data_IF_949121824252
#
_entry.id   IF_949121824252
#
_cell.length_a   1.000
_cell.length_b   1.000
_cell.length_c   1.000
_cell.angle_alpha   90.00
_cell.angle_beta   90.00
_cell.angle_gamma   90.00
#
_symmetry.space_group_name_H-M   'P 1'
#
loop_
_entity.id
_entity.type
_entity.pdbx_description
1 polymer ?
#
# COMPACT_ATOMS: atom_id res chain seq x y z
N UNK A 1 3.68 -2.62 2.41
CA UNK A 1 4.53 -3.65 2.10
C UNK A 1 5.51 -1.79 1.14
N UNK A 2 6.85 -2.52 2.48
CA UNK A 2 7.98 -1.60 1.90
C UNK A 2 9.33 -2.12 1.26
N UNK A 3 9.87 -1.61 0.23
CA UNK A 3 10.60 -2.19 -0.32
C UNK A 3 11.60 -3.41 0.55
N UNK A 4 11.66 -3.07 1.65
CA UNK A 4 12.81 -3.92 2.72
C UNK A 4 12.53 -5.73 2.80
N UNK A 5 10.88 -5.59 2.94
CA UNK A 5 10.62 -6.73 2.82
C UNK A 5 10.31 -7.40 1.80
N UNK A 6 9.67 -6.76 0.50
CA UNK A 6 10.01 -6.97 -1.05
C UNK A 6 11.35 -7.71 -1.03
N UNK A 7 12.40 -7.51 -0.86
CA UNK A 7 13.91 -7.29 -1.18
C UNK A 7 13.91 -8.83 -0.24
N UNK A 8 13.93 -8.98 1.14
CA UNK A 8 13.83 -10.12 1.98
C UNK A 8 13.28 -11.48 1.39
N UNK A 9 12.52 -11.44 0.64
CA UNK A 9 11.18 -12.23 -0.02
C UNK A 9 12.23 -12.96 -1.15
N UNK A 10 13.11 -12.35 -2.28
CA UNK A 10 14.04 -12.24 -3.27
C UNK A 10 14.91 -13.40 -2.56
N UNK A 11 15.33 -12.95 -1.55
CA UNK A 11 16.94 -13.48 -0.93
C UNK A 11 16.24 -14.71 -0.30
N UNK A 12 15.36 -14.90 0.66
CA UNK A 12 15.00 -15.86 0.96
C UNK A 12 14.68 -16.82 -0.05
N UNK A 13 13.80 -17.03 -1.04
CA UNK A 13 12.97 -17.34 -2.41
C UNK A 13 14.53 -18.13 -2.93
N UNK A 14 15.52 -17.26 -3.36
CA UNK A 14 16.94 -17.66 -3.72
C UNK A 14 17.48 -19.04 -2.86
N UNK A 15 17.49 -18.43 -2.03
CA UNK A 15 18.04 -19.63 -0.87
C UNK A 15 17.35 -21.01 -0.76
N UNK A 16 15.99 -20.64 -0.58
CA UNK A 16 14.92 -21.73 -0.83
C UNK A 16 15.10 -22.80 -2.18
N UNK A 17 15.17 -22.01 -3.50
CA UNK A 17 15.76 -23.04 -4.63
C UNK A 17 16.84 -23.51 -4.53
N UNK A 18 17.58 -22.46 -4.05
CA UNK A 18 19.35 -22.87 -4.10
C UNK A 18 20.05 -22.54 -5.55
N UNK A 19 19.25 -21.30 -5.88
CA UNK A 19 19.84 -20.87 -7.38
C UNK A 19 21.04 -20.38 -7.08
N UNK A 20 22.29 -20.29 -7.41
CA UNK A 20 23.63 -19.53 -8.12
C UNK A 20 23.46 -18.34 -8.42
N UNK A 21 24.14 -17.39 -7.81
CA UNK A 21 23.80 -16.25 -8.47
C UNK A 21 24.44 -15.58 -9.98
N UNK A 22 25.13 -16.76 -10.61
CA UNK A 22 25.82 -16.93 -11.57
C UNK A 22 24.63 -17.54 -12.53
N UNK A 23 23.61 -18.30 -12.32
CA UNK A 23 23.15 -18.79 -12.60
C UNK A 23 21.79 -17.72 -13.30
N UNK A 24 21.36 -17.39 -11.68
CA UNK A 24 20.57 -16.17 -11.97
C UNK A 24 20.30 -14.94 -12.67
N UNK A 25 21.88 -14.59 -12.70
CA UNK A 25 22.24 -13.50 -13.53
C UNK A 25 21.94 -13.89 -15.32
N UNK A 26 22.37 -15.40 -15.74
CA UNK A 26 22.31 -16.15 -16.55
C UNK A 26 20.39 -15.94 -17.29
N UNK A 27 19.71 -16.27 -16.26
CA UNK A 27 18.37 -16.89 -16.70
C UNK A 27 17.68 -15.38 -16.40
N UNK A 28 17.60 -14.34 -15.89
CA UNK A 28 17.25 -13.10 -15.69
C UNK A 28 17.72 -12.18 -16.59
N UNK A 29 18.67 -12.44 -17.62
CA UNK A 29 19.61 -11.40 -18.30
C UNK A 29 19.93 -10.07 -17.54
N UNK A 30 19.90 -9.89 -16.80
CA UNK A 30 20.77 -8.91 -15.83
C UNK A 30 21.83 -9.11 -15.03
N UNK A 31 22.94 -8.60 -15.24
CA UNK A 31 24.04 -8.50 -15.45
C UNK A 31 24.47 -8.79 -13.42
N UNK A 32 25.23 -9.63 -13.09
CA UNK A 32 25.55 -10.48 -12.10
C UNK A 32 25.73 -8.73 -10.65
N UNK A 33 26.90 -8.00 -11.08
CA UNK A 33 26.99 -6.78 -10.16
C UNK A 33 25.19 -5.84 -9.84
N UNK A 34 24.60 -6.52 -10.72
CA UNK A 34 23.23 -5.93 -10.84
C UNK A 34 22.22 -6.81 -9.82
N UNK A 35 22.62 -8.11 -10.23
CA UNK A 35 22.00 -9.37 -9.21
C UNK A 35 22.13 -9.23 -7.46
N UNK A 36 23.34 -8.69 -7.87
CA UNK A 36 23.92 -8.73 -6.15
C UNK A 36 23.76 -7.18 -5.57
N UNK A 37 23.56 -6.41 -6.26
CA UNK A 37 22.86 -5.06 -6.02
C UNK A 37 21.35 -5.44 -5.16
N UNK A 38 20.44 -5.95 -6.07
CA UNK A 38 19.08 -5.64 -6.39
C UNK A 38 19.41 -7.21 -4.89
N UNK A 39 19.73 -8.07 -4.43
CA UNK A 39 19.93 -8.70 -2.80
C UNK A 39 20.69 -8.48 -2.23
N UNK A 40 21.38 -7.79 -2.35
CA UNK A 40 22.12 -7.21 -1.00
C UNK A 40 21.68 -5.69 -0.61
N UNK A 41 20.30 -5.52 -0.24
CA UNK A 41 19.51 -4.49 0.02
C UNK A 41 19.35 -3.55 -0.99
N UNK A 42 19.59 -3.29 -2.05
CA UNK A 42 19.63 -2.01 -2.77
C UNK A 42 18.59 -1.82 -3.69
N UNK A 43 17.81 -2.74 -3.63
CA UNK A 43 16.78 -2.67 -4.89
C UNK A 43 15.89 -1.49 -5.40
N UNK A 44 15.91 -0.33 -4.34
CA UNK A 44 15.65 0.98 -4.11
C UNK A 44 16.11 1.38 -5.41
N UNK A 45 17.55 1.22 -5.47
CA UNK A 45 18.32 2.03 -6.57
C UNK A 45 18.42 1.47 -8.25
N UNK A 46 17.89 -0.01 -8.40
CA UNK A 46 17.69 -0.65 -9.34
C UNK A 46 16.31 -0.39 -10.65
N UNK A 47 16.42 -0.14 -11.18
CA UNK A 47 15.35 -0.46 -12.34
C UNK A 47 14.39 -1.12 -12.17
N UNK A 48 13.11 -1.30 -11.79
CA UNK A 48 11.75 -2.12 -11.90
C UNK A 48 12.19 -3.63 -12.63
N UNK A 49 12.61 -2.83 -13.99
CA UNK A 49 12.52 -4.00 -15.07
C UNK A 49 13.32 -5.18 -14.51
N UNK A 50 14.59 -4.84 -14.22
CA UNK A 50 15.78 -6.19 -13.24
C UNK A 50 15.15 -6.15 -12.25
N UNK A 51 14.69 -5.91 -11.32
CA UNK A 51 13.83 -6.22 -10.00
C UNK A 51 13.02 -7.25 -10.29
N UNK A 52 11.72 -6.62 -11.99
CA UNK A 52 10.97 -7.94 -12.09
C UNK A 52 11.51 -9.47 -12.99
N UNK A 53 12.94 -9.03 -13.89
CA UNK A 53 13.46 -10.24 -14.60
C UNK A 53 14.31 -11.41 -13.24
N UNK A 54 13.99 -10.49 -12.04
CA UNK A 54 15.29 -11.30 -11.35
C UNK A 54 14.03 -12.12 -10.41
N UNK A 55 12.89 -11.37 -9.90
CA UNK A 55 12.21 -12.07 -9.43
C UNK A 55 11.13 -13.18 -10.19
N UNK A 56 11.04 -12.76 -11.22
CA UNK A 56 10.70 -14.00 -12.45
C UNK A 56 11.55 -15.01 -12.52
N UNK A 57 12.89 -14.80 -12.56
CA UNK A 57 13.50 -16.31 -13.14
C UNK A 57 14.08 -16.60 -11.38
N UNK A 58 13.36 -16.47 -10.64
CA UNK A 58 13.05 -16.80 -9.09
C UNK A 58 11.88 -17.80 -8.80
N UNK A 59 10.98 -17.81 -9.59
CA UNK A 59 9.59 -17.83 -9.31
C UNK A 59 8.92 -17.40 -8.90
N UNK A 60 8.90 -16.13 -8.27
CA UNK A 60 8.30 -15.42 -7.59
C UNK A 60 7.67 -13.79 -8.51
N UNK A 61 7.19 -14.04 -9.56
CA UNK A 61 6.70 -12.47 -10.24
C UNK A 61 6.18 -12.01 -9.52
N UNK A 62 6.54 -10.58 -9.91
CA UNK A 62 5.79 -9.19 -9.13
C UNK A 62 4.80 -9.03 -9.86
N UNK A 63 3.74 -8.86 -9.09
CA UNK A 63 2.15 -8.50 -9.48
C UNK A 63 1.45 -7.94 -8.23
N UNK A 64 0.50 -7.01 -8.70
CA UNK A 64 -0.05 -6.20 -7.54
C UNK A 64 -1.36 -6.54 -7.72
N UNK A 65 -1.66 -6.93 -5.89
CA UNK A 65 -2.82 -6.93 -5.72
C UNK A 65 -3.29 -5.83 -5.33
N UNK A 66 -4.96 -6.18 -6.05
CA UNK A 66 -5.72 -4.94 -5.34
C UNK A 66 -7.05 -5.21 -4.54
N UNK A 67 -6.93 -4.30 -3.92
CA UNK A 67 -8.61 -4.06 -2.73
C UNK A 67 -9.60 -3.85 -3.84
N UNK A 68 -10.34 -4.53 -3.47
CA UNK A 68 -12.07 -4.20 -4.24
C UNK A 68 -11.83 -2.45 -4.49
N UNK A 69 -12.86 -2.19 -5.85
CA UNK A 69 -12.54 -0.80 -5.89
C UNK A 69 -13.63 0.18 -4.65
N UNK A 70 -14.70 -0.50 -4.89
CA UNK A 70 -15.88 -0.06 -3.87
C UNK A 70 -15.13 0.06 -2.48
N UNK A 71 -15.00 -1.66 -1.92
CA UNK A 71 -14.22 -1.36 -0.54
C UNK A 71 -13.20 -0.54 -0.18
N UNK A 72 -12.10 -0.11 -1.38
CA UNK A 72 -11.10 0.63 -1.26
C UNK A 72 -11.85 2.49 -1.02
N UNK A 73 -12.66 2.78 -1.61
CA UNK A 73 -13.47 3.78 -1.87
C UNK A 73 -14.36 4.22 -0.66
N UNK A 74 -15.04 3.31 -0.11
CA UNK A 74 -15.54 3.22 1.02
C UNK A 74 -15.07 3.49 2.62
N UNK A 75 -13.62 3.14 2.66
CA UNK A 75 -12.86 3.13 3.36
C UNK A 75 -12.04 4.52 3.66
N UNK A 76 -11.44 4.68 2.59
CA UNK A 76 -11.14 6.25 2.75
C UNK A 76 -12.50 7.32 2.45
N UNK A 77 -13.96 7.11 2.31
CA UNK A 77 -14.66 8.22 2.61
C UNK A 77 -14.88 7.70 4.32
N UNK A 78 -15.21 6.72 4.79
CA UNK A 78 -15.12 6.60 6.42
C UNK A 78 -13.97 7.56 7.07
N UNK A 79 -13.04 6.75 6.68
CA UNK A 79 -11.78 7.64 7.29
C UNK A 79 -11.46 9.12 7.74
N UNK A 80 -12.01 9.76 6.22
CA UNK A 80 -12.35 11.12 5.95
C UNK A 80 -13.67 11.25 7.12
N UNK A 81 -14.70 10.85 6.81
CA UNK A 81 -15.86 11.04 7.58
C UNK A 81 -15.21 11.11 9.35
N UNK A 82 -15.05 10.45 9.35
CA UNK A 82 -14.25 10.12 11.10
C UNK A 82 -13.40 11.30 11.25
N UNK A 83 -12.54 11.67 10.70
CA UNK A 83 -11.66 12.89 10.54
C UNK A 83 -12.64 14.25 11.13
N UNK A 84 -13.60 14.32 10.31
CA UNK A 84 -14.49 15.25 10.06
C UNK A 84 -15.72 15.56 11.63
N UNK A 85 -15.94 14.50 11.69
CA UNK A 85 -16.69 13.91 12.92
C UNK A 85 -16.24 14.11 14.08
N UNK A 86 -14.90 14.05 14.52
CA UNK A 86 -13.74 14.61 15.26
C UNK A 86 -13.50 15.94 15.38
N UNK A 87 -13.67 16.33 14.83
CA UNK A 87 -13.52 17.93 14.50
C UNK A 87 -14.89 19.02 15.21
N UNK A 88 -16.22 18.17 14.39
CA UNK A 88 -17.23 18.54 14.62
C UNK A 88 -17.62 18.54 16.39
N UNK A 89 -16.69 17.30 16.76
CA UNK A 89 -17.46 17.00 18.24
C UNK A 89 -16.53 17.64 19.20
N UNK A 90 -15.13 17.75 18.88
CA UNK A 90 -14.41 18.54 19.46
C UNK A 90 -15.14 20.57 19.53
N UNK A 91 -15.13 21.15 18.53
CA UNK A 91 -16.37 22.04 18.22
C UNK A 91 -17.38 22.18 19.40
N UNK A 92 -17.84 20.90 19.22
CA UNK A 92 -19.63 21.07 20.15
C UNK A 92 -18.84 20.98 21.74
N UNK A 93 -17.82 19.81 21.96
CA UNK A 93 -17.45 20.10 23.50
C UNK A 93 -16.87 21.34 24.06
N UNK A 94 -16.56 22.15 23.04
CA UNK A 94 -15.81 23.43 23.49
C UNK A 94 -17.21 24.52 23.77
N UNK A 95 -18.37 24.48 23.21
CA UNK A 95 -19.25 25.12 23.10
C UNK A 95 -20.62 24.70 24.11
N UNK A 96 -19.79 23.18 25.06
CA UNK A 96 -20.42 22.82 25.68
C UNK A 96 -22.04 21.86 25.55
N UNK A 97 -22.10 21.65 23.75
CA UNK A 97 -22.85 20.60 23.53
C UNK A 97 -21.95 19.42 23.17
N UNK A 98 -21.42 18.71 23.98
CA UNK A 98 -21.08 17.42 23.45
C UNK A 98 -22.36 16.16 22.62
N UNK A 99 -22.19 15.49 21.39
CA UNK A 99 -22.68 14.97 20.61
C UNK A 99 -22.36 13.96 21.46
N UNK A 100 -23.81 12.35 21.40
CA UNK A 100 -24.19 11.33 22.26
C UNK A 100 -23.31 10.43 20.55
N UNK A 101 -22.98 9.38 21.68
CA UNK A 101 -22.79 8.00 20.63
C UNK A 101 -23.64 7.80 19.54
N UNK A 102 -24.33 7.67 19.26
CA UNK A 102 -25.58 7.58 18.70
C UNK A 102 -25.49 8.67 17.24
N UNK A 103 -25.71 9.60 17.86
CA UNK A 103 -25.75 10.76 16.88
C UNK A 103 -24.60 11.27 16.30
N UNK A 104 -23.09 10.57 16.88
CA UNK A 104 -21.79 11.05 16.42
C UNK A 104 -21.89 9.86 15.28
N UNK A 105 -22.46 8.73 15.50
CA UNK A 105 -21.88 7.49 14.48
C UNK A 105 -23.18 7.29 13.34
N UNK A 106 -24.28 8.45 13.67
CA UNK A 106 -25.10 9.03 12.67
C UNK A 106 -24.35 9.80 11.30
N UNK A 107 -23.38 10.73 12.20
CA UNK A 107 -22.81 11.91 11.45
C UNK A 107 -21.95 11.52 10.21
N UNK A 108 -20.72 10.05 11.35
CA UNK A 108 -19.89 9.58 10.43
C UNK A 108 -21.03 8.70 9.05
N UNK A 109 -21.62 8.24 9.14
CA UNK A 109 -22.38 7.36 8.51
C UNK A 109 -22.89 8.71 7.27
N UNK A 110 -23.34 9.26 7.26
CA UNK A 110 -24.43 9.97 6.34
C UNK A 110 -22.79 11.03 5.84
N UNK A 111 -22.45 11.47 6.72
CA UNK A 111 -20.77 12.04 6.02
C UNK A 111 -20.21 11.17 5.38
N UNK A 112 -19.59 10.10 5.27
CA UNK A 112 -19.50 8.47 4.45
C UNK A 112 -20.34 8.79 2.93
N UNK A 113 -21.44 8.47 3.34
CA UNK A 113 -22.29 8.30 2.36
C UNK A 113 -22.24 9.90 1.57
N UNK A 114 -22.39 10.96 2.13
CA UNK A 114 -22.38 12.28 0.80
C UNK A 114 -20.77 12.67 0.31
N UNK A 115 -19.70 11.79 0.86
CA UNK A 115 -18.42 11.99 0.59
C UNK A 115 -18.41 10.74 -0.98
N UNK A 116 -18.89 9.20 -0.89
CA UNK A 116 -19.05 8.42 -1.78
C UNK A 116 -20.24 9.19 -2.98
N UNK A 117 -21.23 9.89 -2.91
CA UNK A 117 -21.81 10.75 -3.62
C UNK A 117 -21.25 11.98 -4.62
N UNK A 118 -20.42 12.44 -3.75
CA UNK A 118 -19.71 13.67 -3.79
C UNK A 118 -18.28 13.55 -5.05
N UNK A 119 -18.04 14.44 -5.44
CA UNK A 119 -16.77 14.69 -6.44
C UNK A 119 -15.44 13.53 -6.18
N UNK A 120 -14.88 12.97 -6.95
CA UNK A 120 -13.80 12.36 -6.71
C UNK A 120 -12.28 12.90 -6.22
N UNK A 121 -12.27 13.69 -6.32
CA UNK A 121 -11.50 15.22 -6.36
C UNK A 121 -10.90 15.34 -4.88
N UNK A 122 -13.26 15.39 -3.77
CA UNK A 122 -13.34 15.35 -3.10
C UNK A 122 -12.57 14.72 -1.70
N UNK A 123 -13.36 13.57 -2.40
CA UNK A 123 -13.15 11.67 -1.94
C UNK A 123 -11.05 11.43 -1.77
N UNK A 124 -10.52 11.78 -2.51
CA UNK A 124 -9.23 11.62 -2.33
C UNK A 124 -8.33 12.54 -1.80
N UNK A 125 -8.95 14.08 -1.43
CA UNK A 125 -7.57 15.21 -1.40
C UNK A 125 -7.89 15.27 0.15
N UNK A 126 -6.82 15.57 0.54
CA UNK A 126 -5.81 15.88 1.47
C UNK A 126 -7.40 16.31 2.74
#
# INVERSE_FOLDING_TARGET
MNSETTLLQLVSRRESIGMPIAILSARSGVKEPTVKRILGGRAAQASFAHVAAVAEALGTPIGFAAVDPDQFRRTQARTKAEQIARMVQGTSALEGQAVDGVDYQRLIERTTNDLLRGSRKRLWSA
#
